data_IF_164898809504
#
_entry.id   IF_164898809504
#
_cell.length_a   1.000
_cell.length_b   1.000
_cell.length_c   1.000
_cell.angle_alpha   90.00
_cell.angle_beta   90.00
_cell.angle_gamma   90.00
#
_symmetry.space_group_name_H-M   'P 1'
#
loop_
_entity.id
_entity.type
_entity.pdbx_description
1 polymer ?
#
# COMPACT_ATOMS: atom_id res chain seq x y z
N UNK A 1 35.11 -7.51 -3.04
CA UNK A 1 34.15 -6.40 -3.95
C UNK A 1 33.35 -5.93 -3.18
N UNK A 2 33.65 -4.81 -3.27
CA UNK A 2 32.00 -4.00 -2.87
C UNK A 2 30.57 -3.57 -3.62
N UNK A 3 29.74 -4.75 -2.92
CA UNK A 3 28.38 -4.30 -3.83
C UNK A 3 27.96 -2.69 -3.92
N UNK A 4 28.19 -2.15 -5.00
CA UNK A 4 27.73 -0.87 -5.08
C UNK A 4 26.24 -1.36 -5.31
N UNK A 5 25.20 -0.30 -3.72
CA UNK A 5 24.40 -0.53 -3.63
C UNK A 5 23.41 -0.13 -4.78
N UNK A 6 23.14 -1.24 -5.44
CA UNK A 6 21.57 -0.72 -6.30
C UNK A 6 20.75 -0.09 -5.69
N UNK A 7 20.33 0.82 -6.20
CA UNK A 7 19.72 1.88 -5.75
C UNK A 7 18.24 1.46 -5.64
N UNK A 8 17.13 1.12 -4.77
CA UNK A 8 16.10 0.15 -4.68
C UNK A 8 15.14 0.97 -5.53
N UNK A 9 14.16 0.53 -6.30
CA UNK A 9 13.34 1.45 -7.01
C UNK A 9 11.76 2.11 -6.60
N UNK A 10 11.59 0.82 -5.06
CA UNK A 10 10.63 1.26 -4.64
C UNK A 10 10.87 2.99 -4.34
N UNK A 11 11.75 3.60 -4.22
CA UNK A 11 11.95 5.06 -3.80
C UNK A 11 11.43 5.67 -4.83
N UNK A 12 11.39 5.23 -5.97
CA UNK A 12 11.15 6.01 -6.88
C UNK A 12 9.19 5.93 -7.18
N UNK A 13 8.77 5.20 -6.97
CA UNK A 13 7.31 4.90 -6.64
C UNK A 13 6.45 5.45 -5.75
N UNK A 14 7.37 6.28 -4.54
CA UNK A 14 6.91 6.89 -3.39
C UNK A 14 7.27 8.05 -3.81
N UNK A 15 8.03 8.85 -4.99
CA UNK A 15 8.53 10.18 -5.12
C UNK A 15 7.17 11.23 -5.38
N UNK A 16 6.03 10.97 -6.03
CA UNK A 16 4.84 11.22 -6.62
C UNK A 16 3.42 10.34 -5.64
N UNK A 17 3.50 10.87 -4.98
CA UNK A 17 2.18 10.32 -4.70
C UNK A 17 1.00 10.93 -4.81
N UNK A 18 0.02 10.25 -5.51
CA UNK A 18 -1.32 11.02 -6.48
C UNK A 18 -1.95 11.90 -5.44
N UNK A 19 -2.22 13.02 -5.93
CA UNK A 19 -3.11 13.92 -5.67
C UNK A 19 -4.77 13.38 -5.22
N UNK A 20 -5.07 12.67 -5.57
CA UNK A 20 -6.79 12.68 -6.49
C UNK A 20 -7.43 11.45 -6.86
N UNK A 21 -6.56 10.36 -7.21
CA UNK A 21 -7.20 9.58 -7.46
C UNK A 21 -6.52 8.05 -7.07
N UNK A 22 -7.37 7.42 -6.01
CA UNK A 22 -6.35 6.15 -5.09
C UNK A 22 -7.39 4.50 -5.70
N UNK A 23 -6.49 4.03 -5.60
CA UNK A 23 -7.01 2.58 -5.54
C UNK A 23 -6.75 1.63 -4.23
N UNK A 24 -7.61 1.67 -3.33
CA UNK A 24 -7.53 1.35 -2.28
C UNK A 24 -7.80 -0.26 -1.83
N UNK A 25 -6.99 -0.93 -0.84
CA UNK A 25 -6.28 -2.24 -0.82
C UNK A 25 -6.73 -2.23 0.97
N UNK A 26 -8.02 -3.38 1.03
CA UNK A 26 -7.93 -3.61 2.59
C UNK A 26 -7.03 -4.33 2.71
N UNK A 27 -6.29 -4.31 4.37
CA UNK A 27 -6.05 -5.06 4.94
C UNK A 27 -6.51 -6.75 6.06
N UNK A 28 -6.66 -7.51 5.29
CA UNK A 28 -7.35 -8.73 6.32
C UNK A 28 -7.03 -8.19 7.89
N UNK A 29 -5.98 -8.01 8.34
CA UNK A 29 -5.79 -7.89 9.70
C UNK A 29 -6.85 -6.50 10.19
N UNK A 30 -6.64 -5.79 9.30
CA UNK A 30 -7.19 -4.62 10.01
C UNK A 30 -8.71 -4.61 9.93
N UNK A 31 -9.30 -5.15 9.13
CA UNK A 31 -10.75 -5.57 8.66
C UNK A 31 -11.31 -6.61 9.95
N UNK A 32 -10.44 -7.60 10.57
CA UNK A 32 -10.52 -9.17 11.41
C UNK A 32 -10.52 -8.32 12.76
N UNK A 33 -9.70 -7.25 13.05
CA UNK A 33 -9.69 -6.94 14.55
C UNK A 33 -10.08 -5.27 14.81
N UNK A 34 -9.84 -4.36 13.32
CA UNK A 34 -9.98 -3.26 13.51
C UNK A 34 -10.77 -2.23 12.48
N UNK A 35 -11.88 -3.31 12.18
CA UNK A 35 -12.79 -3.24 10.91
C UNK A 35 -12.64 -1.33 10.30
N UNK A 36 -13.67 -0.20 11.40
CA UNK A 36 -13.75 0.84 11.49
C UNK A 36 -12.23 1.64 11.16
N UNK A 37 -11.22 1.10 10.64
CA UNK A 37 -9.53 1.81 10.22
C UNK A 37 -10.02 2.35 9.25
N UNK A 38 -10.31 1.07 8.32
CA UNK A 38 -10.14 1.57 6.73
C UNK A 38 -11.23 2.08 6.33
N UNK A 39 -12.52 2.32 6.74
CA UNK A 39 -13.59 2.77 6.56
C UNK A 39 -13.59 4.29 7.23
N UNK A 40 -12.91 4.68 8.00
CA UNK A 40 -12.12 5.75 8.29
C UNK A 40 -11.19 6.66 7.75
N UNK A 41 -10.15 5.83 6.93
CA UNK A 41 -9.26 6.71 6.03
C UNK A 41 -10.04 6.87 4.42
N UNK A 42 -10.71 6.20 4.10
CA UNK A 42 -11.48 6.05 2.80
C UNK A 42 -12.47 7.36 3.09
N UNK A 43 -13.37 7.45 3.82
CA UNK A 43 -14.06 8.83 4.53
C UNK A 43 -12.92 9.98 4.65
N UNK A 44 -12.16 10.17 5.47
CA UNK A 44 -11.07 10.94 5.26
C UNK A 44 -10.84 11.54 3.88
N UNK A 45 -10.40 10.39 3.36
CA UNK A 45 -9.99 11.06 1.51
C UNK A 45 -11.39 11.25 1.01
N UNK A 46 -12.37 10.84 1.02
CA UNK A 46 -13.88 10.78 0.11
C UNK A 46 -14.35 12.30 0.99
N UNK A 47 -14.92 12.53 2.07
CA UNK A 47 -15.74 12.90 2.53
C UNK A 47 -14.84 14.26 3.10
N UNK A 48 -13.71 14.32 3.54
CA UNK A 48 -13.24 15.84 4.19
C UNK A 48 -11.94 15.82 2.82
N UNK A 49 -11.45 15.29 2.37
CA UNK A 49 -10.73 16.09 0.97
C UNK A 49 -11.28 15.84 -0.27
N UNK A 50 -12.63 15.41 -0.18
CA UNK A 50 -12.91 15.24 -1.81
C UNK A 50 -12.30 14.49 -2.45
N UNK A 51 -11.24 13.25 -2.64
CA UNK A 51 -10.56 11.91 -3.07
C UNK A 51 -11.03 11.44 -4.03
N UNK A 52 -10.98 10.96 -5.07
CA UNK A 52 -11.45 9.92 -5.38
C UNK A 52 -11.11 8.67 -5.13
N UNK A 53 -11.62 7.45 -4.10
CA UNK A 53 -10.95 6.22 -3.96
C UNK A 53 -11.96 4.96 -4.18
N UNK A 54 -11.68 4.49 -4.95
CA UNK A 54 -11.95 3.43 -5.72
C UNK A 54 -11.83 1.71 -4.50
N UNK A 55 -12.18 1.15 -4.23
CA UNK A 55 -12.32 -0.24 -3.68
C UNK A 55 -12.74 -1.26 -4.46
N UNK A 56 -11.96 -2.57 -5.12
CA UNK A 56 -12.61 -3.61 -5.96
C UNK A 56 -13.38 -4.54 -5.23
N UNK A 57 -14.34 -5.01 -4.89
CA UNK A 57 -14.90 -5.94 -4.57
C UNK A 57 -14.31 -7.72 -4.91
N UNK A 58 -13.63 -7.51 -5.95
CA UNK A 58 -13.14 -8.84 -6.43
C UNK A 58 -11.36 -8.97 -5.94
N UNK A 59 -10.88 -7.89 -5.14
CA UNK A 59 -9.49 -7.62 -5.09
C UNK A 59 -9.63 -8.59 -3.87
N UNK A 60 -8.08 -9.73 -4.06
CA UNK A 60 -7.55 -10.27 -3.35
C UNK A 60 -6.59 -9.54 -2.16
N UNK A 61 -6.34 -10.38 -0.57
CA UNK A 61 -5.57 -9.77 -0.63
C UNK A 61 -3.68 -10.57 -0.46
N UNK A 62 -3.03 -9.22 0.00
CA UNK A 62 -2.00 -9.63 -0.54
C UNK A 62 -1.29 -11.14 -0.42
N UNK A 63 -1.68 -11.87 0.36
CA UNK A 63 -1.25 -13.09 0.72
C UNK A 63 0.00 -13.19 1.85
N UNK A 64 0.51 -12.09 2.18
CA UNK A 64 2.10 -11.98 2.75
C UNK A 64 2.28 -12.28 3.79
N UNK A 65 0.85 -12.84 4.61
CA UNK A 65 1.08 -13.38 5.66
C UNK A 65 1.66 -14.99 5.53
N UNK A 66 0.99 -15.56 4.76
CA UNK A 66 1.05 -16.97 4.19
C UNK A 66 2.30 -17.10 3.44
N UNK A 67 3.44 -16.12 3.13
CA UNK A 67 4.51 -15.91 2.27
C UNK A 67 5.80 -15.80 3.87
N UNK A 68 5.20 -15.26 4.64
CA UNK A 68 5.90 -14.59 5.58
C UNK A 68 6.18 -16.36 7.05
N UNK A 69 5.59 -16.83 6.80
CA UNK A 69 5.15 -18.27 6.94
C UNK A 69 5.46 -19.14 6.76
N UNK A 70 6.11 -18.47 5.24
CA UNK A 70 6.34 -20.41 4.32
C UNK A 70 5.79 -21.27 3.82
N UNK A 71 4.22 -21.00 3.92
CA UNK A 71 3.05 -21.47 3.93
C UNK A 71 2.47 -21.44 2.33
N UNK A 72 3.12 -20.58 1.42
CA UNK A 72 2.93 -19.85 0.62
C UNK A 72 4.17 -19.57 -0.74
N UNK A 73 4.18 -20.43 -1.80
CA UNK A 73 5.25 -19.84 -2.19
C UNK A 73 5.10 -18.64 -3.40
N UNK A 74 6.22 -17.71 -3.33
CA UNK A 74 6.66 -16.60 -3.78
C UNK A 74 6.16 -17.04 -4.99
N UNK A 75 6.04 -17.26 -5.83
CA UNK A 75 5.49 -17.38 -7.34
C UNK A 75 3.83 -17.34 -7.50
N UNK A 76 3.29 -17.98 -6.15
CA UNK A 76 1.63 -17.47 -6.58
C UNK A 76 1.55 -15.91 -5.90
N UNK A 77 2.52 -15.18 -4.99
CA UNK A 77 1.95 -14.08 -4.33
C UNK A 77 2.33 -12.90 -5.57
N UNK A 78 3.54 -13.63 -6.36
CA UNK A 78 3.26 -12.53 -7.52
C UNK A 78 2.29 -12.73 -8.51
N UNK A 79 1.89 -13.83 -9.02
CA UNK A 79 0.89 -13.70 -9.47
C UNK A 79 -0.85 -13.49 -9.18
N UNK A 80 -0.64 -13.12 -7.72
CA UNK A 80 -2.21 -12.31 -6.94
C UNK A 80 -1.93 -11.27 -7.33
N UNK A 81 -0.36 -10.75 -6.49
CA UNK A 81 -0.38 -9.27 -6.75
C UNK A 81 -0.37 -8.59 -8.13
N UNK A 82 0.03 -9.31 -9.42
CA UNK A 82 -0.59 -9.34 -10.84
C UNK A 82 -1.53 -8.92 -10.88
N UNK A 83 -2.94 -10.32 -10.20
CA UNK A 83 -4.35 -10.17 -10.81
C UNK A 83 -4.43 -8.89 -10.24
N UNK A 84 -4.29 -8.85 -9.12
CA UNK A 84 -4.52 -7.17 -8.43
C UNK A 84 -4.53 -6.27 -9.17
N UNK A 85 -3.15 -6.13 -9.51
CA UNK A 85 -2.92 -4.61 -10.62
C UNK A 85 -3.44 -5.08 -11.68
N UNK A 86 -4.00 -6.13 -12.31
CA UNK A 86 -4.82 -6.23 -13.71
C UNK A 86 -6.37 -5.37 -13.13
N UNK A 87 -6.73 -5.64 -12.19
CA UNK A 87 -8.32 -5.39 -11.41
C UNK A 87 -7.71 -3.88 -11.57
N UNK A 88 -6.92 -3.10 -10.69
CA UNK A 88 -6.76 -1.39 -10.80
C UNK A 88 -6.42 -0.86 -12.16
N UNK A 89 -5.66 -1.38 -12.96
CA UNK A 89 -6.06 -0.87 -14.67
C UNK A 89 -7.25 -1.16 -15.14
N UNK A 90 -7.49 -2.49 -15.11
CA UNK A 90 -9.72 -2.22 -15.77
C UNK A 90 -10.44 -1.10 -14.80
N UNK A 91 -10.43 -0.46 -13.74
CA UNK A 91 -10.52 0.93 -13.18
C UNK A 91 -10.27 1.85 -13.91
N UNK A 92 -9.24 2.12 -14.62
CA UNK A 92 -8.62 3.06 -14.96
C UNK A 92 -7.86 3.99 -13.63
N UNK A 93 -7.38 2.81 -12.62
CA UNK A 93 -6.53 3.65 -11.32
C UNK A 93 -5.12 3.60 -11.82
N UNK A 94 -4.52 3.66 -11.28
CA UNK A 94 -3.10 4.19 -11.35
C UNK A 94 -2.41 4.13 -9.86
N UNK A 95 -2.63 4.27 -9.04
CA UNK A 95 -2.20 4.74 -7.40
C UNK A 95 -2.53 3.54 -6.96
N UNK A 96 -2.02 3.12 -6.68
CA UNK A 96 -2.03 1.63 -5.80
C UNK A 96 -1.76 1.81 -4.32
N UNK A 97 -2.82 1.99 -3.42
CA UNK A 97 -3.14 2.29 -1.92
C UNK A 97 -3.33 1.36 -0.83
N UNK A 98 -2.17 0.38 -0.73
CA UNK A 98 -2.52 -0.50 0.62
C UNK A 98 -2.61 -0.29 1.87
N UNK A 99 -3.95 -0.63 2.73
CA UNK A 99 -3.59 -0.22 4.04
C UNK A 99 -2.95 -1.41 5.17
N UNK A 100 -2.27 -2.10 5.27
CA UNK A 100 -1.39 -3.08 5.84
C UNK A 100 0.04 -2.73 5.48
N UNK A 101 0.87 -2.25 6.46
CA UNK A 101 2.44 -2.47 6.16
C UNK A 101 2.78 -3.46 5.71
N UNK A 102 2.58 -5.02 5.92
CA UNK A 102 2.82 -5.95 5.77
C UNK A 102 2.67 -5.89 3.77
N UNK A 103 1.09 -5.81 3.76
CA UNK A 103 1.04 -5.74 2.36
C UNK A 103 1.91 -4.96 1.49
N UNK A 104 1.98 -3.88 2.03
CA UNK A 104 3.07 -2.62 1.57
C UNK A 104 4.20 -3.34 0.90
N UNK A 105 5.13 -3.79 2.12
CA UNK A 105 6.13 -4.52 2.03
C UNK A 105 5.76 -5.45 0.98
N UNK A 106 5.73 -6.30 0.79
CA UNK A 106 5.11 -7.42 -0.17
C UNK A 106 5.14 -6.56 -1.75
N UNK A 107 3.95 -5.88 -1.74
CA UNK A 107 4.10 -4.99 -2.95
C UNK A 107 5.30 -4.54 -3.39
N UNK A 108 6.08 -3.83 -2.78
CA UNK A 108 7.31 -3.12 -2.72
C UNK A 108 8.27 -4.36 -3.54
N UNK A 109 8.89 -5.66 -2.33
CA UNK A 109 9.76 -6.54 -2.75
C UNK A 109 8.86 -7.11 -3.98
N UNK A 110 7.98 -7.35 -4.87
CA UNK A 110 7.60 -7.73 -5.40
C UNK A 110 8.24 -7.12 -6.96
N UNK A 111 7.42 -5.88 -7.08
CA UNK A 111 7.94 -4.55 -7.84
C UNK A 111 9.91 -4.43 -7.92
N UNK A 112 10.12 -4.32 -6.85
CA UNK A 112 11.67 -4.92 -6.96
C UNK A 112 12.55 -5.94 -7.37
N UNK A 113 11.87 -7.12 -7.12
CA UNK A 113 12.29 -8.42 -7.69
C UNK A 113 12.09 -8.36 -9.28
N UNK A 114 10.85 -8.29 -9.57
CA UNK A 114 10.51 -7.63 -11.68
C UNK A 114 11.69 -6.85 -12.15
N UNK A 115 12.01 -5.76 -10.96
CA UNK A 115 13.10 -4.75 -11.77
C UNK A 115 14.29 -5.47 -11.58
N UNK A 116 14.35 -6.39 -10.76
CA UNK A 116 15.98 -7.07 -11.21
C UNK A 116 16.02 -8.68 -11.67
N UNK A 117 14.99 -8.63 -11.80
CA UNK A 117 14.53 -9.95 -12.58
C UNK A 117 13.83 -9.78 -13.52
N UNK A 118 14.20 -9.24 -14.67
CA UNK A 118 13.21 -9.06 -15.37
C UNK A 118 12.21 -10.42 -16.24
N UNK A 119 12.90 -11.81 -16.24
CA UNK A 119 12.02 -13.32 -16.61
C UNK A 119 11.23 -13.53 -15.42
N UNK A 120 11.32 -13.27 -14.23
CA UNK A 120 10.30 -13.58 -13.18
C UNK A 120 8.92 -12.60 -13.24
N UNK A 121 9.10 -11.61 -13.45
CA UNK A 121 8.23 -10.26 -14.53
C UNK A 121 7.19 -11.21 -15.59
N UNK A 122 8.11 -11.65 -16.74
CA UNK A 122 7.45 -12.04 -17.63
C UNK A 122 6.89 -13.85 -17.61
N UNK A 123 7.40 -14.34 -16.71
CA UNK A 123 6.92 -15.69 -15.82
C UNK A 123 5.14 -15.40 -15.26
N UNK A 124 5.25 -14.77 -14.55
CA UNK A 124 4.26 -14.14 -13.78
C UNK A 124 3.31 -14.02 -14.52
N UNK A 125 3.38 -13.10 -15.96
CA UNK A 125 2.38 -12.66 -16.94
C UNK A 125 1.85 -13.58 -17.71
N UNK A 126 2.72 -14.66 -18.19
CA UNK A 126 2.33 -15.83 -19.04
C UNK A 126 1.48 -16.60 -18.05
N UNK A 127 2.24 -17.14 -17.03
CA UNK A 127 0.84 -17.61 -16.05
C UNK A 127 -0.39 -16.92 -15.75
N UNK A 128 0.01 -15.40 -15.43
CA UNK A 128 -1.43 -14.80 -15.27
C UNK A 128 -2.34 -15.17 -16.38
N UNK A 129 -2.01 -14.48 -17.82
CA UNK A 129 -2.78 -14.66 -18.79
C UNK A 129 -2.96 -16.36 -19.21
N UNK A 130 -2.20 -17.21 -19.13
CA UNK A 130 -2.88 -18.63 -19.05
C UNK A 130 -3.90 -18.82 -18.35
N UNK A 131 -3.97 -18.30 -17.16
CA UNK A 131 -5.27 -19.25 -15.88
C UNK A 131 -6.52 -18.04 -15.90
N UNK A 132 -6.27 -16.59 -16.56
CA UNK A 132 -7.61 -16.30 -16.43
C UNK A 132 -7.56 -14.93 -17.64
N UNK A 133 -6.48 -15.04 -18.21
CA UNK A 133 -6.43 -14.28 -19.94
C UNK A 133 -6.23 -12.42 -19.96
N UNK A 134 -6.21 -12.37 -18.34
CA UNK A 134 -5.57 -11.40 -17.77
C UNK A 134 -4.02 -10.73 -18.29
N UNK A 135 -4.07 -9.54 -18.50
CA UNK A 135 -2.52 -8.72 -18.49
C UNK A 135 -2.22 -7.99 -17.32
N UNK A 136 -1.74 -7.05 -16.65
CA UNK A 136 -0.82 -6.49 -16.12
C UNK A 136 0.04 -5.37 -16.09
N UNK A 137 0.26 -4.43 -15.55
CA UNK A 137 1.22 -3.29 -15.39
C UNK A 137 1.33 -2.66 -14.14
N UNK A 138 2.12 -2.67 -13.61
CA UNK A 138 2.70 -2.13 -12.61
C UNK A 138 2.04 -0.57 -12.54
N UNK A 139 1.58 -0.76 -10.56
CA UNK A 139 1.23 1.01 -10.51
C UNK A 139 2.31 2.19 -11.24
N UNK A 140 1.60 3.11 -11.28
CA UNK A 140 2.64 4.79 -11.65
C UNK A 140 3.08 4.98 -9.96
N UNK A 141 2.27 4.41 -8.65
CA UNK A 141 2.48 5.02 -7.81
C UNK A 141 1.81 4.01 -6.76
N UNK A 142 3.21 3.42 -5.72
CA UNK A 142 2.94 2.54 -4.33
C UNK A 142 2.44 3.36 -3.36
N UNK A 143 1.61 3.66 -2.50
CA UNK A 143 1.65 4.21 -1.61
C UNK A 143 1.18 3.69 0.18
N UNK A 144 2.02 3.75 1.06
CA UNK A 144 1.01 3.26 2.03
C UNK A 144 0.12 4.07 2.47
N UNK A 145 -1.42 3.66 3.43
CA UNK A 145 -1.93 4.46 3.90
C UNK A 145 -1.65 5.88 5.03
N UNK A 146 -0.23 5.64 5.55
CA UNK A 146 0.36 6.34 6.23
C UNK A 146 0.86 7.80 5.61
N UNK A 147 1.78 7.14 4.23
CA UNK A 147 2.43 8.42 3.38
C UNK A 147 1.19 9.24 3.09
N UNK A 148 -0.02 9.10 2.58
CA UNK A 148 -1.31 9.48 1.83
C UNK A 148 -1.56 10.35 3.28
N UNK A 149 -1.85 9.86 4.21
CA UNK A 149 -1.99 10.89 5.36
C UNK A 149 -1.35 12.01 5.48
N UNK A 150 -0.12 11.16 5.47
CA UNK A 150 0.98 12.39 6.03
C UNK A 150 1.05 13.76 4.75
N UNK A 151 1.09 13.35 3.62
CA UNK A 151 0.99 13.97 2.19
C UNK A 151 0.01 15.12 2.90
N UNK A 152 -1.46 14.65 3.04
CA UNK A 152 -2.73 15.54 2.99
C UNK A 152 -2.60 16.20 4.46
N UNK A 153 -1.74 15.77 5.41
CA UNK A 153 -1.81 16.48 6.99
C UNK A 153 -2.28 17.39 7.57
N UNK A 154 -1.93 18.76 6.14
CA UNK A 154 -2.11 20.09 7.29
C UNK A 154 -3.73 20.23 6.21
N UNK A 155 -3.86 20.05 5.31
CA UNK A 155 -5.00 19.98 4.66
C UNK A 155 -6.45 18.89 6.02
N UNK A 156 -5.87 18.18 6.45
CA UNK A 156 -6.72 17.48 7.52
C UNK A 156 -7.08 17.86 8.50
N UNK A 157 -5.68 18.25 9.21
CA UNK A 157 -5.79 19.46 10.44
C UNK A 157 -6.77 20.73 10.12
N UNK A 158 -6.29 21.61 8.91
CA UNK A 158 -7.25 22.74 8.41
C UNK A 158 -8.85 22.37 8.67
N UNK A 159 -9.14 21.03 8.44
CA UNK A 159 -10.97 20.65 8.14
C UNK A 159 -10.64 20.40 9.76
N UNK A 160 -10.00 19.84 10.44
CA UNK A 160 -10.33 19.16 11.78
C UNK A 160 -11.81 20.13 13.18
N UNK A 161 -12.52 18.99 13.42
CA UNK A 161 -13.15 20.36 14.23
C UNK A 161 -13.09 19.71 15.64
N UNK A 162 -12.33 18.93 16.05
CA UNK A 162 -11.66 19.16 17.26
C UNK A 162 -10.15 18.62 17.50
N UNK A 163 -9.50 19.59 18.50
CA UNK A 163 -7.86 18.85 19.00
C UNK A 163 -8.27 18.17 20.07
N UNK A 164 -6.96 17.18 19.58
CA UNK A 164 -7.08 16.38 20.80
C UNK A 164 -5.95 17.02 21.86
N UNK A 165 -7.12 17.00 22.96
CA UNK A 165 -6.60 18.05 24.26
C UNK A 165 -7.06 16.39 25.59
N UNK A 166 -5.93 16.45 26.31
CA UNK A 166 -6.47 15.93 27.64
C UNK A 166 -7.35 16.58 28.14
N UNK A 167 -8.47 16.05 28.41
CA UNK A 167 -9.80 17.12 29.21
C UNK A 167 -9.62 17.12 30.57
N UNK A 168 -8.37 16.53 31.54
CA UNK A 168 -8.31 16.84 32.20
C UNK A 168 -7.27 18.08 32.64
N UNK A 169 -6.17 17.75 31.96
CA UNK A 169 -4.95 18.75 31.81
C UNK A 169 -5.03 20.23 31.00
N UNK A 170 -6.25 19.81 30.27
CA UNK A 170 -6.41 20.94 29.54
C UNK A 170 -5.36 20.96 28.28
N UNK A 171 -4.09 19.97 27.83
CA UNK A 171 -3.23 20.16 27.58
C UNK A 171 -3.10 19.60 26.07
N UNK A 172 -2.03 19.12 25.04
CA UNK A 172 -2.49 18.44 24.03
C UNK A 172 -2.27 17.38 24.19
N UNK A 173 -2.70 16.04 23.61
CA UNK A 173 -1.88 14.57 24.17
C UNK A 173 -0.87 14.32 23.53
N UNK A 174 0.06 13.80 24.59
CA UNK A 174 1.08 13.32 23.63
C UNK A 174 1.10 11.85 23.29
N UNK A 175 1.47 11.86 21.78
CA UNK A 175 1.14 10.11 21.34
C UNK A 175 2.90 9.96 20.94
N UNK A 176 2.89 8.83 21.41
CA UNK A 176 3.92 8.04 20.34
C UNK A 176 3.52 7.11 19.51
N UNK A 177 3.92 7.36 18.39
CA UNK A 177 3.93 6.24 17.83
C UNK A 177 4.85 5.30 17.20
N UNK A 178 3.93 4.02 17.04
CA UNK A 178 4.74 2.54 16.71
C UNK A 178 4.80 1.81 15.46
N UNK A 179 6.16 2.24 15.10
CA UNK A 179 6.34 2.19 13.19
C UNK A 179 6.20 0.44 13.35
N UNK A 180 5.23 0.54 12.00
CA UNK A 180 5.46 -1.04 11.86
C UNK A 180 6.55 -1.77 10.97
N UNK A 181 6.90 -2.91 11.55
CA UNK A 181 7.98 -3.48 12.02
C UNK A 181 8.45 -3.47 10.13
N UNK A 182 8.03 -4.31 9.27
CA UNK A 182 8.33 -4.09 7.62
C UNK A 182 8.38 -2.69 7.25
N UNK A 183 7.60 -1.79 7.85
CA UNK A 183 7.98 -0.13 7.17
C UNK A 183 9.28 0.08 7.92
N UNK A 184 9.93 0.09 8.74
CA UNK A 184 11.10 0.34 9.32
C UNK A 184 11.89 -0.45 8.96
N UNK A 185 11.82 -1.66 8.61
CA UNK A 185 12.74 -1.73 7.83
C UNK A 185 12.82 -2.57 6.32
N UNK A 186 12.19 -1.78 5.40
CA UNK A 186 12.47 -1.36 4.09
C UNK A 186 12.74 0.23 3.85
N UNK A 187 12.57 0.86 5.66
CA UNK A 187 12.46 2.50 5.36
C UNK A 187 13.33 2.56 6.26
N UNK A 188 14.80 2.43 6.54
CA UNK A 188 15.32 2.53 7.54
C UNK A 188 15.68 4.45 8.08
N UNK A 189 15.86 5.02 6.92
CA UNK A 189 16.10 6.47 6.49
C UNK A 189 14.55 7.46 7.22
N UNK A 190 13.40 6.42 7.16
CA UNK A 190 12.38 7.10 7.27
C UNK A 190 11.51 7.48 8.96
N UNK A 191 12.25 6.95 9.99
CA UNK A 191 12.29 6.97 10.92
C UNK A 191 12.49 7.82 11.90
#
# INVERSE_FOLDING_TARGET
MKQEGKKRIWSDYQKEIADDKFYFVRSCIRQTFFPGSDSTYIKILRDVLGKDVYENPNHTTCTGIGYHTEVVPFETIQAVVARNYSLMREKGYENYNPSCVTSFGIYTEILETWHHFPEEKQKTRDFLKKATGREFEEPKNLAHTSDVLFKFREEIAAKAKYKLINKETGKPLKVVDHIGCHYSKMFPNKG
#
